data_IF_204540897927
#
_entry.id   IF_204540897927
#
_cell.length_a   1.000
_cell.length_b   1.000
_cell.length_c   1.000
_cell.angle_alpha   90.00
_cell.angle_beta   90.00
_cell.angle_gamma   90.00
#
_symmetry.space_group_name_H-M   'P 1'
#
loop_
_entity.id
_entity.type
_entity.pdbx_description
1 polymer ?
#
# COMPACT_ATOMS: atom_id res chain seq x y z
N UNK A 1 12.96 -5.80 11.66
CA UNK A 1 11.89 -5.04 11.56
C UNK A 1 11.81 -3.91 12.48
N UNK A 2 11.14 -4.46 13.47
CA UNK A 2 11.39 -3.24 14.75
C UNK A 2 11.96 -2.38 15.09
N UNK A 3 13.07 -2.03 14.50
CA UNK A 3 14.51 -0.99 14.55
C UNK A 3 13.84 -0.36 13.08
N UNK A 4 13.51 -0.56 12.34
CA UNK A 4 13.11 0.40 10.97
C UNK A 4 11.65 1.06 11.61
N UNK A 5 10.81 -0.04 11.58
CA UNK A 5 9.83 0.92 12.45
C UNK A 5 9.73 1.98 13.33
N UNK A 6 10.65 2.13 14.17
CA UNK A 6 11.14 2.65 14.72
C UNK A 6 11.72 4.25 14.26
N UNK A 7 12.47 3.85 13.26
CA UNK A 7 13.07 5.20 12.86
C UNK A 7 12.10 5.43 11.36
N UNK A 8 10.80 4.78 11.38
CA UNK A 8 10.49 5.16 9.84
C UNK A 8 9.57 6.43 10.49
N UNK A 9 8.88 7.05 8.72
CA UNK A 9 8.53 8.20 8.96
C UNK A 9 7.10 7.39 8.81
N UNK A 10 6.74 6.30 7.73
CA UNK A 10 5.45 6.05 7.50
C UNK A 10 5.68 4.32 7.17
N UNK A 11 4.68 4.00 7.66
CA UNK A 11 4.41 2.44 7.46
C UNK A 11 3.57 1.78 6.21
N UNK A 12 3.72 1.72 4.59
CA UNK A 12 3.32 0.78 3.90
C UNK A 12 2.64 -0.23 3.45
N UNK A 13 2.14 -1.01 3.90
CA UNK A 13 1.39 -2.35 3.81
C UNK A 13 1.21 -2.85 2.78
N UNK A 14 2.02 -3.54 1.50
CA UNK A 14 1.54 -3.59 0.18
C UNK A 14 0.90 -5.09 0.79
N UNK A 15 -0.65 -5.28 0.38
CA UNK A 15 -0.90 -6.28 0.71
C UNK A 15 -1.90 -7.52 -0.25
N UNK A 16 -1.88 -8.35 -0.87
CA UNK A 16 -2.79 -9.04 -2.15
C UNK A 16 -3.94 -9.18 -1.69
N UNK A 17 -4.16 -8.31 -2.95
CA UNK A 17 -6.36 -8.63 -2.39
C UNK A 17 -6.81 -10.68 -2.45
N UNK A 18 -6.30 -10.88 -1.50
CA UNK A 18 -7.06 -12.51 -1.09
C UNK A 18 -6.77 -12.57 0.68
N UNK A 19 -7.61 -13.27 0.50
CA UNK A 19 -7.84 -14.09 2.05
C UNK A 19 -6.79 -14.33 3.06
N UNK A 20 -6.03 -15.09 2.65
CA UNK A 20 -4.64 -15.12 3.44
C UNK A 20 -3.93 -14.27 3.68
N UNK A 21 -3.66 -13.10 2.83
CA UNK A 21 -2.77 -12.04 3.04
C UNK A 21 -3.83 -11.21 4.23
N UNK A 22 -5.45 -11.21 3.90
CA UNK A 22 -5.21 -10.41 5.15
C UNK A 22 -5.13 -10.56 6.42
N UNK A 23 -4.49 -11.77 7.13
CA UNK A 23 -4.25 -12.39 8.44
C UNK A 23 -2.88 -11.45 8.23
N UNK A 24 -1.63 -11.80 7.52
CA UNK A 24 -0.46 -10.89 7.86
C UNK A 24 -0.87 -9.45 7.57
N UNK A 25 -1.51 -8.63 7.05
CA UNK A 25 -1.79 -7.35 6.89
C UNK A 25 -1.89 -7.02 8.63
N UNK A 26 -3.32 -7.82 9.18
CA UNK A 26 -4.02 -7.04 10.29
C UNK A 26 -2.75 -7.63 11.24
N UNK A 27 -1.97 -8.25 11.29
CA UNK A 27 -0.49 -8.72 11.95
C UNK A 27 0.18 -7.28 11.78
N UNK A 28 1.10 -6.92 10.60
CA UNK A 28 1.72 -5.68 10.17
C UNK A 28 1.04 -4.79 10.82
N UNK A 29 -0.57 -4.54 10.91
CA UNK A 29 -1.11 -3.27 11.82
C UNK A 29 -0.89 -3.05 13.13
N UNK A 30 -1.21 -3.70 13.67
CA UNK A 30 -1.14 -4.22 15.21
C UNK A 30 0.30 -3.96 15.89
N UNK A 31 1.72 -4.59 15.09
CA UNK A 31 2.49 -4.23 14.87
C UNK A 31 2.96 -2.78 14.91
N UNK A 32 2.74 -2.27 13.41
CA UNK A 32 2.75 -0.38 13.66
C UNK A 32 2.49 0.25 14.72
N UNK A 33 0.79 -0.29 14.99
CA UNK A 33 0.57 0.17 16.32
C UNK A 33 1.62 0.26 17.46
N UNK A 34 1.97 -0.95 18.26
CA UNK A 34 2.82 -1.61 18.82
C UNK A 34 4.03 -0.49 19.27
N UNK A 35 4.37 -0.10 18.14
CA UNK A 35 5.67 0.21 17.85
C UNK A 35 5.48 2.15 18.01
N UNK A 36 4.32 2.41 17.33
CA UNK A 36 4.17 4.02 17.52
C UNK A 36 3.61 4.43 18.76
N UNK A 37 3.30 3.63 19.82
CA UNK A 37 2.88 3.84 21.32
C UNK A 37 4.33 3.51 22.11
N UNK A 38 4.86 2.96 21.42
CA UNK A 38 6.30 2.96 22.44
C UNK A 38 7.45 3.93 21.83
N UNK A 39 7.37 4.35 20.23
CA UNK A 39 8.52 5.27 20.04
C UNK A 39 8.21 6.91 20.19
N UNK A 40 6.32 6.81 20.75
CA UNK A 40 6.33 7.67 21.45
C UNK A 40 5.95 9.18 20.41
N UNK A 41 5.92 8.68 18.89
CA UNK A 41 5.49 9.84 17.73
C UNK A 41 4.89 9.03 16.86
N UNK A 42 4.44 9.19 16.02
CA UNK A 42 3.48 8.99 14.91
C UNK A 42 4.04 8.14 14.19
N UNK A 43 3.48 7.10 13.54
CA UNK A 43 3.47 6.23 12.67
C UNK A 43 2.52 5.83 11.65
N UNK A 44 1.99 7.35 10.85
CA UNK A 44 1.28 6.53 10.10
C UNK A 44 1.26 5.66 8.69
N UNK A 45 0.29 4.48 8.84
CA UNK A 45 0.01 3.49 7.95
C UNK A 45 -1.05 3.63 7.11
N UNK A 46 0.04 3.22 5.53
CA UNK A 46 -1.14 3.48 4.65
C UNK A 46 -0.88 1.74 4.23
N UNK A 47 -2.38 1.08 3.43
CA UNK A 47 -2.46 0.06 2.86
C UNK A 47 -2.38 0.02 1.73
N UNK A 48 -2.19 -0.70 0.80
CA UNK A 48 -2.23 -0.39 -0.33
C UNK A 48 -2.56 -1.98 -1.26
N UNK A 49 -3.57 -1.81 -1.27
CA UNK A 49 -4.24 -3.33 -2.44
C UNK A 49 -3.02 -3.38 -3.10
N UNK A 50 -2.76 -4.90 -3.62
CA UNK A 50 -1.84 -5.33 -4.52
C UNK A 50 -2.50 -6.83 -5.47
N UNK A 51 -2.48 -6.48 -6.43
CA UNK A 51 -2.68 -8.11 -7.48
C UNK A 51 -4.23 -8.37 -7.44
N UNK A 52 -4.70 -6.90 -7.52
CA UNK A 52 -6.43 -7.51 -7.78
C UNK A 52 -6.80 -7.17 -8.91
N UNK A 53 -7.39 -8.77 -8.85
CA UNK A 53 -8.55 -8.90 -10.53
C UNK A 53 -9.90 -8.73 -10.14
N UNK A 54 -10.47 -7.65 -10.37
CA UNK A 54 -11.77 -7.52 -9.91
C UNK A 54 -12.49 -8.38 -10.85
N UNK A 55 -12.81 -9.28 -11.70
CA UNK A 55 -12.82 -10.44 -12.22
C UNK A 55 -13.27 -11.30 -11.30
N UNK A 56 -12.38 -11.00 -9.91
CA UNK A 56 -12.78 -12.53 -9.10
C UNK A 56 -13.58 -12.31 -7.88
N UNK A 57 -14.49 -13.47 -7.02
CA UNK A 57 -15.22 -12.42 -6.14
C UNK A 57 -14.40 -12.31 -5.32
N UNK A 58 -13.31 -12.92 -4.88
CA UNK A 58 -12.80 -13.36 -3.79
C UNK A 58 -11.63 -12.39 -3.58
N UNK A 59 -10.95 -11.53 -4.70
CA UNK A 59 -10.25 -10.38 -4.74
C UNK A 59 -11.31 -8.87 -4.27
N UNK A 60 -12.49 -8.96 -4.76
CA UNK A 60 -13.40 -7.82 -4.69
C UNK A 60 -14.03 -8.17 -2.57
N UNK A 61 -14.28 -9.34 -2.82
CA UNK A 61 -14.43 -9.68 -1.28
C UNK A 61 -13.03 -8.91 -0.03
N UNK A 62 -11.86 -9.64 -0.18
CA UNK A 62 -11.24 -9.72 0.09
C UNK A 62 -11.27 -7.60 0.24
N UNK A 63 -10.66 -6.41 -0.90
CA UNK A 63 -10.93 -5.42 -0.78
C UNK A 63 -12.25 -4.84 0.45
N UNK A 64 -13.04 -5.59 -0.43
CA UNK A 64 -14.03 -4.66 1.18
C UNK A 64 -13.97 -5.21 2.65
N UNK A 65 -13.24 -6.32 2.62
CA UNK A 65 -12.74 -6.26 4.31
C UNK A 65 -11.54 -5.85 4.26
N UNK A 66 -10.80 -5.09 3.43
CA UNK A 66 -9.45 -4.40 4.38
C UNK A 66 -10.02 -3.16 4.71
N UNK A 67 -11.35 -2.18 3.37
CA UNK A 67 -11.89 -1.13 3.50
C UNK A 67 -12.26 -1.01 5.17
N UNK A 68 -13.77 -2.49 5.33
CA UNK A 68 -14.40 -2.26 6.78
C UNK A 68 -13.28 -2.37 7.90
N UNK A 69 -12.33 -2.57 7.88
CA UNK A 69 -11.46 -3.19 8.77
C UNK A 69 -10.50 -2.26 9.12
N UNK A 70 -9.87 -1.09 8.23
CA UNK A 70 -8.70 -0.18 8.46
C UNK A 70 -9.49 1.29 7.61
N UNK A 71 -10.23 1.19 6.90
CA UNK A 71 -11.02 2.77 7.27
C UNK A 71 -10.05 2.86 5.99
N UNK A 72 -10.17 4.28 6.38
CA UNK A 72 -8.98 5.40 5.63
C UNK A 72 -7.94 5.24 5.51
N UNK A 73 -6.99 4.09 6.89
CA UNK A 73 -5.65 3.59 5.84
C UNK A 73 -5.42 2.90 4.54
N UNK A 74 -6.80 2.12 4.29
CA UNK A 74 -6.33 1.93 2.88
C UNK A 74 -6.86 2.57 1.33
N UNK A 75 -5.84 2.57 0.65
CA UNK A 75 -5.72 3.73 -0.72
C UNK A 75 -7.60 2.95 -1.09
N UNK A 76 -8.73 3.45 -1.53
CA UNK A 76 -9.89 3.39 -2.06
C UNK A 76 -9.45 3.10 -3.69
N UNK A 77 -8.38 2.77 -4.30
CA UNK A 77 -8.04 2.03 -5.12
C UNK A 77 -7.15 0.87 -5.17
N UNK A 78 -6.69 0.00 -5.96
CA UNK A 78 -5.78 -0.85 -5.86
C UNK A 78 -4.72 -1.18 -6.74
N UNK A 79 -4.39 -1.95 -7.27
CA UNK A 79 -2.76 -2.38 -8.18
C UNK A 79 -3.22 -3.38 -8.37
N UNK A 80 -3.65 -3.58 -10.08
CA UNK A 80 -4.17 -4.43 -10.50
C UNK A 80 -2.98 -5.76 -11.14
N UNK A 81 -3.18 -6.15 -11.09
CA UNK A 81 -2.99 -7.97 -11.88
C UNK A 81 -2.26 -7.26 -13.40
N UNK A 82 -1.11 -7.42 -13.36
CA UNK A 82 0.08 -6.79 -14.65
C UNK A 82 0.87 -7.47 -14.85
N UNK A 83 1.26 -8.72 -15.45
CA UNK A 83 1.96 -9.50 -15.95
C UNK A 83 3.44 -8.76 -16.77
N UNK A 84 2.97 -7.30 -17.34
CA UNK A 84 4.34 -6.25 -18.12
C UNK A 84 5.21 -6.33 -16.77
N UNK A 85 4.61 -6.04 -15.63
CA UNK A 85 5.47 -5.56 -14.66
C UNK A 85 6.38 -6.91 -13.74
N UNK A 86 5.38 -8.13 -14.05
CA UNK A 86 6.34 -9.15 -13.54
C UNK A 86 7.44 -9.67 -14.88
N UNK A 87 7.30 -9.39 -16.10
CA UNK A 87 8.13 -9.22 -16.98
C UNK A 87 9.40 -8.38 -17.15
N UNK A 88 9.31 -6.89 -16.56
CA UNK A 88 9.72 -6.12 -16.73
C UNK A 88 10.67 -6.17 -15.45
N UNK A 89 10.85 -7.29 -14.66
CA UNK A 89 12.18 -7.05 -13.39
C UNK A 89 12.92 -7.55 -13.66
N UNK A 90 13.29 -8.21 -14.58
CA UNK A 90 14.13 -9.02 -15.16
C UNK A 90 15.27 -8.05 -16.10
N UNK A 91 14.33 -6.91 -16.78
CA UNK A 91 15.04 -6.31 -17.31
C UNK A 91 15.78 -5.19 -16.82
N UNK A 92 17.02 -4.43 -17.48
CA UNK A 92 16.83 -2.65 -17.08
C UNK A 92 15.61 -2.18 -17.49
N UNK A 93 14.73 -1.85 -16.56
CA UNK A 93 13.68 -0.96 -17.19
C UNK A 93 14.38 0.42 -17.79
N UNK A 94 13.99 0.64 -19.22
CA UNK A 94 14.78 1.38 -20.23
C UNK A 94 13.94 2.83 -19.28
N UNK A 95 14.37 3.80 -19.13
CA UNK A 95 13.64 5.16 -18.35
C UNK A 95 13.22 4.85 -18.00
N UNK A 96 11.95 5.11 -16.85
CA UNK A 96 10.35 4.63 -16.66
C UNK A 96 10.15 6.02 -16.81
N UNK A 97 9.99 5.78 -18.16
CA UNK A 97 9.46 7.50 -18.68
C UNK A 97 8.07 6.95 -19.32
N UNK A 98 7.66 7.86 -20.36
CA UNK A 98 6.73 8.16 -20.62
C UNK A 98 6.19 7.10 -22.18
N UNK A 99 6.85 5.97 -22.50
CA UNK A 99 6.54 4.54 -22.99
C UNK A 99 6.02 3.25 -22.62
N UNK A 100 5.80 2.96 -21.38
CA UNK A 100 5.26 2.39 -20.42
C UNK A 100 4.30 2.31 -20.13
N UNK A 101 3.37 1.80 -21.14
CA UNK A 101 1.88 1.23 -21.37
C UNK A 101 1.56 0.14 -20.41
N UNK A 102 1.00 0.29 -18.76
CA UNK A 102 0.69 -0.56 -18.37
C UNK A 102 -0.24 -0.20 -17.23
N UNK A 103 -1.48 -0.80 -16.78
CA UNK A 103 -2.35 0.08 -16.02
C UNK A 103 -1.83 -0.34 -14.94
N UNK A 104 -0.71 -1.31 -14.08
CA UNK A 104 0.20 -1.07 -13.09
C UNK A 104 0.75 -0.01 -12.82
N UNK A 105 1.39 0.32 -13.88
CA UNK A 105 2.63 1.42 -13.65
C UNK A 105 1.52 2.50 -13.03
N UNK A 106 0.69 2.64 -13.91
CA UNK A 106 -0.40 3.77 -13.94
C UNK A 106 -1.13 4.30 -12.63
N UNK A 107 -1.12 2.49 -11.98
CA UNK A 107 -1.66 2.28 -10.62
C UNK A 107 -0.53 2.64 -9.92
N UNK A 108 0.12 2.04 -9.81
CA UNK A 108 1.60 2.56 -9.03
C UNK A 108 1.96 3.93 -8.67
N UNK A 109 0.97 5.26 -10.07
CA UNK A 109 1.78 6.06 -9.88
C UNK A 109 0.79 7.09 -8.68
N UNK A 110 -0.51 6.97 -8.68
CA UNK A 110 -1.83 7.07 -8.39
C UNK A 110 -1.41 6.71 -6.94
N UNK A 111 -0.98 6.09 -6.71
CA UNK A 111 -1.15 5.47 -5.54
C UNK A 111 0.47 6.26 -4.67
N UNK A 112 1.48 6.52 -5.17
CA UNK A 112 2.50 7.00 -5.05
C UNK A 112 1.79 8.59 -4.77
N UNK A 113 0.83 9.25 -5.68
CA UNK A 113 0.16 10.46 -5.29
C UNK A 113 -0.39 10.57 -4.47
N UNK A 114 -1.25 9.23 -3.79
CA UNK A 114 -2.10 8.98 -2.35
C UNK A 114 -0.91 9.40 -1.03
N UNK A 115 -0.27 8.83 -1.03
CA UNK A 115 0.73 8.47 -0.07
C UNK A 115 1.57 10.23 0.68
N UNK A 116 1.85 10.33 -0.95
CA UNK A 116 2.50 12.32 -1.01
C UNK A 116 1.41 13.47 -0.29
N UNK A 117 0.32 13.06 -0.63
CA UNK A 117 -1.14 13.81 -0.52
C UNK A 117 -1.00 13.47 1.16
N UNK A 118 -1.48 12.30 1.69
CA UNK A 118 -1.82 12.37 3.11
C UNK A 118 -0.25 13.11 3.52
N UNK A 119 0.85 12.98 3.12
CA UNK A 119 2.25 13.21 3.89
C UNK A 119 2.36 14.89 4.18
N UNK A 120 1.34 15.55 3.17
CA UNK A 120 1.27 17.07 3.23
C UNK A 120 0.66 17.50 3.91
N UNK A 121 -0.31 16.51 3.81
CA UNK A 121 -2.30 17.05 4.71
C UNK A 121 -1.44 16.83 6.62
N UNK A 122 -0.71 15.75 6.49
CA UNK A 122 0.14 15.55 8.02
C UNK A 122 0.58 16.73 8.32
N UNK A 123 1.54 17.29 7.44
CA UNK A 123 2.54 18.27 7.70
C UNK A 123 1.91 19.81 7.73
N UNK A 124 0.44 19.88 7.09
CA UNK A 124 -0.13 20.95 7.53
C UNK A 124 -1.10 21.14 9.12
N UNK A 125 -1.53 19.77 9.25
CA UNK A 125 -2.06 19.53 10.75
C UNK A 125 -1.00 19.52 12.13
N UNK A 126 0.10 19.59 11.28
CA UNK A 126 1.11 19.72 12.31
C UNK A 126 1.65 20.82 12.46
N UNK A 127 1.59 22.04 11.53
CA UNK A 127 1.59 23.25 11.44
C UNK A 127 0.48 24.18 12.43
#
# INVERSE_FOLDING_TARGET
>A
MINALAAADRLIIPTQAEPLALHGQDGMVRTGEMVERSRRRPLPISILPTLFDRRTRAGNESLRTMQDRHGTRVWEDAIPIDTRISNAAGLTLPSVGEDYPGRGLAAYRRALNWILGEDARALEQAA
#
